data_IF_166999235312
#
_entry.id   IF_166999235312
#
_cell.length_a   1.000
_cell.length_b   1.000
_cell.length_c   1.000
_cell.angle_alpha   90.00
_cell.angle_beta   90.00
_cell.angle_gamma   90.00
#
_symmetry.space_group_name_H-M   'P 1'
#
loop_
_entity.id
_entity.type
_entity.pdbx_description
1 polymer ?
#
# COMPACT_ATOMS: atom_id res chain seq x y z
N UNK A 1 10.60 -14.28 -12.18
CA UNK A 1 9.69 -13.30 -11.29
C UNK A 1 8.89 -12.69 -11.51
N UNK A 2 7.93 -12.57 -12.67
CA UNK A 2 7.08 -11.40 -13.28
C UNK A 2 7.09 -10.45 -12.50
N UNK A 3 7.39 -9.29 -11.86
CA UNK A 3 6.93 -8.61 -11.15
C UNK A 3 5.83 -7.70 -11.67
N UNK A 4 4.64 -8.34 -11.23
CA UNK A 4 3.35 -7.83 -11.26
C UNK A 4 3.71 -6.72 -10.47
N UNK A 5 3.02 -5.27 -10.93
CA UNK A 5 3.46 -3.54 -10.34
C UNK A 5 2.67 -3.96 -8.90
N UNK A 6 2.89 -3.25 -7.66
CA UNK A 6 2.40 -3.74 -6.69
C UNK A 6 0.65 -2.86 -6.32
N UNK A 7 0.69 -2.18 -7.36
CA UNK A 7 -0.63 -1.14 -7.74
C UNK A 7 -1.29 -2.41 -9.04
N UNK A 8 -1.43 -3.64 -8.96
CA UNK A 8 -2.13 -4.90 -9.34
C UNK A 8 -2.31 -5.77 -8.97
N UNK A 9 -1.30 -6.23 -7.27
CA UNK A 9 -1.39 -6.96 -5.87
C UNK A 9 -2.86 -6.67 -5.61
N UNK A 10 -3.54 -7.60 -5.39
CA UNK A 10 -4.56 -7.22 -4.18
C UNK A 10 -4.22 -7.03 -2.67
N UNK A 11 -5.15 -5.72 -2.55
CA UNK A 11 -4.54 -5.40 -1.15
C UNK A 11 -4.95 -6.43 -0.12
N UNK A 12 -3.73 -6.04 1.15
CA UNK A 12 -3.87 -6.79 1.91
C UNK A 12 -4.77 -6.67 3.40
N UNK A 13 -5.48 -7.68 4.26
CA UNK A 13 -6.20 -7.42 5.16
C UNK A 13 -5.49 -5.65 5.81
N UNK A 14 -5.98 -4.95 6.84
CA UNK A 14 -5.76 -3.84 7.37
C UNK A 14 -4.55 -4.30 8.28
N UNK A 15 -5.34 -5.41 9.11
CA UNK A 15 -4.08 -6.29 10.29
C UNK A 15 -2.60 -6.73 9.56
N UNK A 16 -1.50 -6.15 10.68
CA UNK A 16 -0.48 -6.58 10.14
C UNK A 16 0.60 -5.74 9.28
N UNK A 17 -0.19 -4.63 8.87
CA UNK A 17 0.98 -3.11 8.37
C UNK A 17 1.37 -2.96 9.47
N UNK A 18 2.59 -2.88 8.99
CA UNK A 18 3.50 -1.54 9.56
C UNK A 18 3.44 -0.20 9.97
N UNK A 19 3.91 0.53 10.88
CA UNK A 19 3.50 1.91 10.69
C UNK A 19 3.89 2.80 9.45
N UNK A 20 5.07 2.29 9.03
CA UNK A 20 5.43 2.81 7.71
C UNK A 20 4.32 2.88 6.66
N UNK A 21 3.52 1.50 6.47
CA UNK A 21 2.73 1.46 5.49
C UNK A 21 1.39 1.84 5.85
N UNK A 22 0.63 2.36 7.16
CA UNK A 22 0.11 3.00 7.50
C UNK A 22 -0.32 4.27 7.59
N UNK A 23 1.11 4.58 7.51
CA UNK A 23 1.79 5.86 7.35
C UNK A 23 1.62 7.02 6.04
N UNK A 24 1.30 6.14 4.79
CA UNK A 24 1.28 6.25 3.43
C UNK A 24 3.30 6.69 3.00
N UNK A 25 4.12 6.10 3.58
CA UNK A 25 5.10 6.17 3.50
C UNK A 25 6.18 5.00 2.81
N UNK A 26 5.56 4.02 3.04
CA UNK A 26 6.11 2.74 2.62
C UNK A 26 4.41 1.76 1.67
N UNK A 27 5.20 1.58 0.32
CA UNK A 27 3.86 0.41 -0.45
C UNK A 27 3.49 -0.46 0.17
N UNK A 28 2.30 -0.57 0.54
CA UNK A 28 0.95 -1.61 1.40
C UNK A 28 1.66 -2.84 1.08
N UNK A 29 1.95 -3.34 -0.31
CA UNK A 29 2.25 -4.60 -0.65
C UNK A 29 3.70 -5.15 -0.36
N UNK A 30 4.65 -4.86 -0.23
CA UNK A 30 6.05 -4.61 -0.44
C UNK A 30 7.00 -4.03 0.20
N UNK A 31 6.13 -3.18 1.41
CA UNK A 31 6.85 -2.57 2.68
C UNK A 31 8.09 -1.59 1.59
N UNK A 32 9.01 -1.09 0.39
CA UNK A 32 9.62 -0.57 0.14
C UNK A 32 8.92 1.31 0.35
N UNK A 33 10.32 2.07 0.45
CA UNK A 33 9.97 3.20 0.92
C UNK A 33 9.20 3.81 -0.24
N UNK A 34 8.39 4.38 -0.10
CA UNK A 34 7.37 5.35 -1.09
C UNK A 34 8.33 7.17 -1.00
N UNK A 35 8.29 7.43 -2.67
CA UNK A 35 8.76 8.81 -2.87
C UNK A 35 7.58 9.23 -4.19
N UNK A 36 8.25 10.08 -4.74
CA UNK A 36 7.16 10.79 -5.41
C UNK A 36 6.41 9.96 -6.45
N UNK A 37 5.20 9.92 -6.78
CA UNK A 37 4.90 8.90 -8.23
C UNK A 37 3.97 8.36 -7.44
N UNK A 38 4.02 7.52 -6.25
CA UNK A 38 3.53 6.34 -5.69
C UNK A 38 2.02 6.61 -6.23
N UNK A 39 1.26 5.28 -5.94
CA UNK A 39 -0.29 5.03 -6.27
C UNK A 39 -0.90 4.72 -5.33
N UNK A 40 -2.07 5.70 -5.36
CA UNK A 40 -3.28 5.77 -4.04
C UNK A 40 -3.94 4.15 -4.60
N UNK A 41 -4.52 3.41 -3.68
CA UNK A 41 -5.20 2.12 -3.29
C UNK A 41 -6.35 2.22 -3.18
N UNK A 42 -6.36 3.34 -2.01
CA UNK A 42 -7.94 3.94 -1.63
C UNK A 42 -7.77 3.28 -0.30
N UNK A 43 -8.86 3.08 0.40
CA UNK A 43 -9.01 3.09 2.22
C UNK A 43 -9.09 1.13 2.01
N UNK A 44 -8.03 0.76 3.25
CA UNK A 44 -8.40 -0.19 3.90
C UNK A 44 -8.99 0.09 5.35
N UNK A 45 -10.01 -0.54 5.52
CA UNK A 45 -11.41 -0.61 6.97
C UNK A 45 -10.72 -2.03 7.28
N UNK A 46 -10.74 -1.88 9.37
CA UNK A 46 -10.30 -2.19 10.23
C UNK A 46 -10.46 -1.97 11.49
N UNK A 47 -10.18 -2.81 12.07
CA UNK A 47 -11.10 -2.59 14.08
C UNK A 47 -9.41 -3.27 14.71
N UNK A 48 -9.80 -2.72 15.77
CA UNK A 48 -8.78 -3.35 16.98
C UNK A 48 -8.95 -2.91 18.17
N UNK A 49 -9.79 -4.08 19.15
CA UNK A 49 -11.02 -3.60 19.88
C UNK A 49 -12.07 -2.37 19.49
N UNK A 50 -12.01 -1.09 20.34
CA UNK A 50 -12.89 -0.50 20.02
C UNK A 50 -11.88 0.68 19.14
N UNK A 51 -11.00 0.49 18.88
CA UNK A 51 -10.04 1.55 17.50
C UNK A 51 -10.30 1.32 15.96
N UNK A 52 -10.76 2.22 15.59
CA UNK A 52 -10.74 2.46 14.10
C UNK A 52 -9.63 2.35 13.12
N UNK A 53 -9.08 1.37 12.48
CA UNK A 53 -7.40 1.22 11.78
C UNK A 53 -7.75 1.81 10.38
N UNK A 54 -8.77 2.18 9.94
CA UNK A 54 -9.19 2.69 8.85
C UNK A 54 -8.36 3.55 8.30
N UNK A 55 -7.78 3.46 6.56
CA UNK A 55 -6.39 4.02 6.41
C UNK A 55 -6.47 3.83 4.99
N UNK A 56 -6.19 5.48 4.54
CA UNK A 56 -5.40 5.08 3.49
C UNK A 56 -4.01 4.91 2.97
N UNK A 57 -3.57 3.50 1.81
CA UNK A 57 -2.86 3.42 1.35
C UNK A 57 -2.30 3.56 -0.28
N UNK A 58 -1.13 2.74 -0.24
CA UNK A 58 0.21 3.27 -1.20
C UNK A 58 0.44 2.30 -2.21
N UNK A 59 0.93 2.28 -3.14
CA UNK A 59 1.35 1.25 -3.86
C UNK A 59 2.86 2.19 -4.64
N UNK A 60 3.71 0.87 -4.79
CA UNK A 60 4.97 1.59 -5.82
C UNK A 60 4.38 2.39 -7.41
N UNK A 61 5.30 3.24 -7.48
CA UNK A 61 5.00 3.81 -8.95
C UNK A 61 4.97 2.40 -9.93
N UNK A 62 3.58 2.93 -10.75
CA UNK A 62 3.80 1.72 -11.93
C UNK A 62 5.05 1.99 -12.78
N UNK A 63 5.58 0.75 -13.40
CA UNK A 63 6.71 0.58 -13.91
C UNK A 63 6.14 1.74 -15.29
N UNK A 64 7.20 2.35 -15.55
CA UNK A 64 6.94 3.46 -17.01
C UNK A 64 6.65 2.28 -18.28
N UNK A 65 5.47 2.36 -18.40
CA UNK A 65 4.72 1.43 -19.60
C UNK A 65 6.39 2.28 -20.55
N UNK A 66 7.67 1.83 -20.68
CA UNK A 66 7.94 2.60 -22.10
C UNK A 66 7.66 2.39 -23.16
N UNK A 67 6.77 3.16 -24.09
CA UNK A 67 6.38 3.16 -25.34
C UNK A 67 7.23 3.31 -26.50
#
# INVERSE_FOLDING_TARGET
>A
MTALSCARVPLPEVYGLTWEQTAGRACVVCGCQLTTGAVARGWLYGTHGAHRLDVEVWSCPKPEEAE
#
